data_IF_764662115633
#
_entry.id   IF_764662115633
#
_cell.length_a   1.000
_cell.length_b   1.000
_cell.length_c   1.000
_cell.angle_alpha   90.00
_cell.angle_beta   90.00
_cell.angle_gamma   90.00
#
_symmetry.space_group_name_H-M   'P 1'
#
loop_
_entity.id
_entity.type
_entity.pdbx_description
1 polymer ?
#
# COMPACT_ATOMS: atom_id res chain seq x y z
N UNK A 1 -22.78 18.46 6.97
CA UNK A 1 -22.85 18.78 5.77
C UNK A 1 -22.84 20.42 5.64
N UNK A 2 -23.15 20.99 4.81
CA UNK A 2 -23.87 22.53 4.81
C UNK A 2 -25.19 22.31 4.87
N UNK A 3 -26.02 21.62 5.01
CA UNK A 3 -27.67 20.98 4.89
C UNK A 3 -28.01 20.64 6.21
N UNK A 4 -26.53 20.54 6.95
CA UNK A 4 -26.95 20.47 8.68
C UNK A 4 -27.23 18.69 8.92
N UNK A 5 -27.17 17.83 8.01
CA UNK A 5 -26.89 16.51 8.18
C UNK A 5 -25.34 16.22 9.02
N UNK A 6 -25.46 15.46 10.35
CA UNK A 6 -24.26 15.30 11.28
C UNK A 6 -23.85 13.86 10.83
N UNK A 7 -23.34 13.70 9.75
CA UNK A 7 -22.87 12.60 9.68
C UNK A 7 -21.56 12.49 10.50
N UNK A 8 -21.49 10.75 11.54
CA UNK A 8 -20.86 10.59 12.13
C UNK A 8 -19.39 9.83 11.41
N UNK A 9 -18.54 10.38 11.32
CA UNK A 9 -17.26 9.66 11.38
C UNK A 9 -17.16 8.29 11.11
N UNK A 10 -17.24 7.69 10.37
CA UNK A 10 -16.74 5.84 10.45
C UNK A 10 -15.25 5.68 10.57
N UNK A 11 -15.39 5.00 11.96
CA UNK A 11 -14.45 4.75 12.38
C UNK A 11 -13.24 3.40 11.56
N UNK A 12 -11.85 3.08 11.16
CA UNK A 12 -11.18 2.31 10.77
C UNK A 12 -10.54 1.75 11.96
N UNK A 13 -10.74 0.44 12.25
CA UNK A 13 -9.96 -0.37 13.09
C UNK A 13 -9.11 -1.25 12.87
N UNK A 14 -8.67 -1.82 13.66
CA UNK A 14 -7.81 -3.28 12.73
C UNK A 14 -8.25 -3.76 12.96
N UNK A 15 -8.16 -5.05 12.18
CA UNK A 15 -8.81 -6.26 11.67
C UNK A 15 -9.13 -7.20 13.04
N UNK A 16 -7.83 -7.42 13.65
CA UNK A 16 -7.32 -7.82 15.32
C UNK A 16 -8.76 -7.24 16.26
N UNK A 17 -8.94 -6.02 16.74
CA UNK A 17 -9.90 -5.83 17.52
C UNK A 17 -11.38 -5.31 17.26
N UNK A 18 -12.01 -5.83 16.13
CA UNK A 18 -13.00 -5.97 15.61
C UNK A 18 -13.94 -6.63 16.77
N UNK A 19 -15.31 -6.14 17.16
CA UNK A 19 -16.18 -6.61 17.85
C UNK A 19 -16.44 -7.55 17.79
N UNK A 20 -17.40 -9.14 17.80
CA UNK A 20 -17.85 -9.94 17.14
C UNK A 20 -19.44 -9.16 16.06
N UNK A 21 -19.57 -8.23 16.27
CA UNK A 21 -21.13 -7.85 16.22
C UNK A 21 -20.34 -7.05 14.65
N UNK A 22 -19.45 -6.18 15.08
CA UNK A 22 -18.82 -5.75 14.00
C UNK A 22 -18.06 -6.45 12.51
N UNK A 23 -17.46 -7.32 13.03
CA UNK A 23 -17.24 -8.34 12.08
C UNK A 23 -18.34 -9.05 11.41
N UNK A 24 -19.13 -9.32 12.02
CA UNK A 24 -20.40 -9.89 11.05
C UNK A 24 -21.00 -8.72 10.51
N UNK A 25 -20.95 -7.73 10.60
CA UNK A 25 -21.40 -6.90 10.03
C UNK A 25 -20.89 -6.61 8.54
N UNK A 26 -19.56 -6.56 8.61
CA UNK A 26 -18.55 -6.29 7.78
C UNK A 26 -18.40 -7.75 6.80
N UNK A 27 -18.85 -8.94 7.36
CA UNK A 27 -19.00 -10.33 6.72
C UNK A 27 -20.39 -9.92 5.37
N UNK A 28 -21.47 -9.80 6.34
CA UNK A 28 -22.55 -9.61 5.70
C UNK A 28 -22.48 -8.94 4.81
N UNK A 29 -21.74 -7.02 4.59
CA UNK A 29 -21.97 -6.49 3.63
C UNK A 29 -20.87 -6.75 2.77
N UNK A 30 -19.74 -7.27 2.73
CA UNK A 30 -18.90 -7.62 1.25
C UNK A 30 -19.83 -9.04 0.58
N UNK A 31 -20.31 -9.86 1.73
CA UNK A 31 -20.85 -10.84 1.19
C UNK A 31 -21.68 -10.19 -0.49
N UNK A 32 -22.58 -9.17 0.40
CA UNK A 32 -24.09 -8.50 -0.37
C UNK A 32 -23.39 -7.82 -1.46
N UNK A 33 -22.14 -7.36 -1.14
CA UNK A 33 -21.26 -6.38 -2.36
C UNK A 33 -20.57 -7.16 -3.69
N UNK A 34 -20.21 -8.29 -3.20
CA UNK A 34 -20.04 -9.11 -3.86
C UNK A 34 -20.66 -10.13 -4.98
N UNK A 35 -22.34 -10.41 -4.17
CA UNK A 35 -23.41 -10.40 -5.59
C UNK A 35 -24.27 -9.41 -5.96
N UNK A 36 -23.38 -8.13 -5.65
CA UNK A 36 -23.94 -6.99 -6.27
C UNK A 36 -23.00 -6.65 -7.88
N UNK A 37 -24.31 -6.98 -9.10
CA UNK A 37 -24.11 -6.85 -10.33
C UNK A 37 -24.10 -5.36 -10.56
N UNK A 38 -24.43 -4.17 -10.16
CA UNK A 38 -24.50 -2.46 -10.26
C UNK A 38 -22.92 -2.21 -10.45
N UNK A 39 -22.33 -1.19 -11.33
CA UNK A 39 -21.08 -0.17 -11.63
C UNK A 39 -20.77 -0.08 -9.53
N UNK A 40 -21.49 0.09 -8.71
CA UNK A 40 -20.97 -0.11 -7.23
C UNK A 40 -20.83 -1.32 -6.81
N UNK A 41 -20.92 -2.88 -7.77
CA UNK A 41 -21.03 -3.91 -6.85
C UNK A 41 -19.40 -4.15 -6.84
N UNK A 42 -18.95 -5.04 -6.26
CA UNK A 42 -17.58 -5.72 -6.32
C UNK A 42 -17.06 -5.50 -7.27
N UNK A 43 -17.16 -6.58 -8.17
CA UNK A 43 -16.50 -6.71 -9.27
C UNK A 43 -16.60 -5.74 -10.53
N UNK A 44 -17.60 -4.37 -10.15
CA UNK A 44 -17.41 -3.29 -10.72
C UNK A 44 -16.05 -2.18 -10.26
N UNK A 45 -16.09 -2.06 -8.85
CA UNK A 45 -14.72 -1.81 -8.28
C UNK A 45 -13.54 -2.31 -8.48
N UNK A 46 -13.64 -3.53 -8.12
CA UNK A 46 -12.08 -3.90 -8.53
C UNK A 46 -11.53 -3.86 -9.68
N UNK A 47 -12.58 -3.48 -10.88
CA UNK A 47 -12.05 -3.26 -12.02
C UNK A 47 -11.45 -1.81 -11.84
N UNK A 48 -11.53 -0.89 -10.84
CA UNK A 48 -11.18 0.54 -11.13
C UNK A 48 -9.20 0.83 -11.21
N UNK A 49 -8.70 -0.62 -10.30
CA UNK A 49 -7.37 -0.68 -10.15
C UNK A 49 -6.52 -0.51 -11.43
N UNK A 50 -7.09 -1.88 -11.95
CA UNK A 50 -6.06 -2.60 -13.28
C UNK A 50 -7.09 -3.48 -14.62
N UNK A 51 -7.71 -4.42 -14.18
CA UNK A 51 -8.57 -4.78 -15.25
C UNK A 51 -9.99 -5.01 -15.05
N UNK A 52 -10.78 -5.37 -15.42
CA UNK A 52 -10.64 -4.59 -17.00
C UNK A 52 -10.09 -3.05 -17.21
N UNK A 53 -9.41 -3.06 -18.11
CA UNK A 53 -9.32 -1.48 -17.88
C UNK A 53 -10.36 -0.51 -18.83
N UNK A 54 -10.20 0.55 -17.85
CA UNK A 54 -10.78 1.72 -18.16
C UNK A 54 -10.27 3.24 -18.81
N UNK A 55 -8.44 2.95 -18.51
CA UNK A 55 -8.16 4.85 -18.65
C UNK A 55 -7.53 4.10 -19.95
N UNK A 56 -7.40 5.62 -20.87
CA UNK A 56 -7.92 6.98 -20.20
C UNK A 56 -9.17 7.27 -20.19
N UNK A 57 -9.82 6.65 -21.07
CA UNK A 57 -11.26 6.66 -21.02
C UNK A 57 -12.00 4.91 -21.86
N UNK A 58 -13.26 5.23 -21.10
CA UNK A 58 -13.81 3.43 -21.63
C UNK A 58 -13.83 3.16 -23.38
N UNK A 59 -13.80 4.02 -23.83
CA UNK A 59 -14.54 4.15 -25.55
C UNK A 59 -12.76 3.98 -25.98
N UNK A 60 -11.61 4.26 -25.25
CA UNK A 60 -10.42 4.63 -25.91
C UNK A 60 -10.23 2.92 -26.76
N UNK A 61 -9.29 3.20 -27.49
CA UNK A 61 -8.84 2.20 -28.23
C UNK A 61 -7.88 1.51 -27.95
N UNK A 62 -6.93 1.94 -27.18
CA UNK A 62 -5.87 1.39 -26.31
C UNK A 62 -6.13 2.15 -24.72
N UNK A 63 -6.42 1.14 -24.14
CA UNK A 63 -6.76 0.90 -22.66
C UNK A 63 -5.58 0.68 -21.56
N UNK A 64 -5.63 1.52 -20.34
CA UNK A 64 -5.00 0.94 -19.41
C UNK A 64 -5.31 0.79 -17.96
N UNK A 65 -4.22 0.43 -17.36
CA UNK A 65 -4.71 0.06 -15.59
C UNK A 65 -4.99 2.31 -15.31
N UNK A 66 -6.07 2.05 -14.41
CA UNK A 66 -6.58 3.31 -14.26
C UNK A 66 -5.90 3.79 -12.46
N UNK A 67 -4.95 3.20 -12.05
CA UNK A 67 -4.86 3.20 -10.43
C UNK A 67 -3.10 3.87 -11.16
N UNK A 68 -2.69 5.12 -10.41
CA UNK A 68 -1.70 5.85 -10.22
C UNK A 68 -0.40 4.93 -9.22
N UNK A 69 0.66 4.68 -10.14
CA UNK A 69 1.81 3.97 -9.62
C UNK A 69 3.18 4.65 -9.62
N UNK A 70 4.23 4.71 -8.83
CA UNK A 70 5.09 5.10 -9.30
C UNK A 70 5.11 6.47 -9.81
N UNK A 71 4.45 7.37 -8.92
CA UNK A 71 4.06 8.65 -9.13
C UNK A 71 3.42 9.17 -8.17
N UNK A 72 3.91 10.75 -8.12
CA UNK A 72 3.64 11.37 -6.77
C UNK A 72 2.00 11.14 -6.12
N UNK A 73 1.17 11.20 -6.89
CA UNK A 73 -0.18 11.15 -6.62
C UNK A 73 -0.67 9.93 -6.16
N UNK A 74 0.00 8.65 -6.10
CA UNK A 74 -0.42 7.30 -5.62
C UNK A 74 -1.25 7.82 -4.57
N UNK A 75 -0.70 7.87 -3.50
CA UNK A 75 -1.25 7.83 -1.95
C UNK A 75 -2.82 8.47 -2.28
N UNK A 76 -2.73 9.33 -2.88
CA UNK A 76 -4.23 10.15 -2.93
C UNK A 76 -5.39 8.83 -4.07
N UNK A 77 -4.85 8.30 -4.78
CA UNK A 77 -5.74 7.77 -5.71
C UNK A 77 -5.93 6.58 -4.90
N UNK A 78 -5.22 5.80 -3.39
CA UNK A 78 -5.83 4.70 -3.17
C UNK A 78 -6.41 5.12 -2.03
N UNK A 79 -6.37 6.54 -1.26
CA UNK A 79 -7.33 6.84 -0.60
C UNK A 79 -8.68 7.23 -0.70
N UNK A 80 -8.76 7.25 -1.67
CA UNK A 80 -10.45 7.73 -2.79
C UNK A 80 -10.68 6.74 -2.79
N UNK A 81 -9.93 5.10 -3.45
CA UNK A 81 -10.18 4.15 -3.56
C UNK A 81 -10.31 3.81 -2.23
N UNK A 82 -9.83 3.44 -1.32
CA UNK A 82 -10.38 2.52 -0.08
C UNK A 82 -11.85 3.61 0.27
N UNK A 83 -12.39 5.01 0.46
CA UNK A 83 -13.72 5.27 -0.14
C UNK A 83 -14.36 5.07 -0.47
N UNK A 84 -13.98 4.52 -2.01
CA UNK A 84 -14.99 3.77 -2.56
C UNK A 84 -15.59 2.84 -2.35
N UNK A 85 -14.68 1.97 -1.87
CA UNK A 85 -15.33 0.66 -1.20
C UNK A 85 -16.16 1.00 0.17
N UNK A 86 -15.43 2.25 0.83
CA UNK A 86 -16.05 2.12 2.44
C UNK A 86 -17.84 2.83 2.14
N UNK A 87 -17.87 3.47 1.28
CA UNK A 87 -19.02 3.27 1.41
C UNK A 87 -20.21 2.55 0.15
N UNK A 88 -19.16 1.54 -0.50
CA UNK A 88 -19.91 0.69 -0.52
C UNK A 88 -20.51 -0.14 0.12
N UNK A 89 -19.47 -0.70 1.00
CA UNK A 89 -19.61 -1.33 2.18
C UNK A 89 -20.85 -0.86 3.41
N UNK A 90 -20.75 0.02 3.52
CA UNK A 90 -21.57 1.14 3.83
C UNK A 90 -23.10 0.74 3.55
N UNK A 91 -23.27 0.98 2.02
CA UNK A 91 -24.25 0.89 1.29
C UNK A 91 -25.02 -0.54 1.65
N UNK A 92 -24.32 -1.77 2.27
CA UNK A 92 -24.69 -3.22 1.99
C UNK A 92 -24.74 -2.95 3.70
N UNK A 93 -24.35 -1.91 4.30
CA UNK A 93 -24.88 -2.60 6.08
C UNK A 93 -23.57 -2.73 6.84
N UNK A 94 -22.43 -2.18 6.49
CA UNK A 94 -21.27 -2.50 7.10
C UNK A 94 -21.75 -0.99 8.09
N UNK A 95 -21.45 -1.38 9.64
CA UNK A 95 -21.48 -0.52 10.80
C UNK A 95 -20.16 0.14 11.08
N UNK A 96 -19.07 -0.10 10.24
CA UNK A 96 -17.88 0.28 10.83
C UNK A 96 -17.02 1.09 9.40
N UNK A 97 -16.16 1.49 9.51
CA UNK A 97 -15.28 1.51 8.48
C UNK A 97 -14.29 0.42 7.98
N UNK A 98 -13.63 0.66 6.99
CA UNK A 98 -12.80 -0.60 6.78
C UNK A 98 -11.80 -0.81 7.31
N UNK A 99 -11.52 -1.74 8.15
CA UNK A 99 -10.73 -2.55 8.95
C UNK A 99 -9.10 -2.33 8.14
N UNK A 100 -8.27 -2.31 8.98
CA UNK A 100 -6.92 -2.47 8.85
C UNK A 100 -6.36 -3.19 8.90
N UNK A 101 -5.40 -4.24 8.31
CA UNK A 101 -4.61 -4.80 8.73
C UNK A 101 -3.17 -4.09 8.98
N UNK A 102 -2.80 -4.19 9.97
CA UNK A 102 -1.33 -3.25 10.36
C UNK A 102 -0.28 -4.10 10.01
N UNK A 103 0.48 -4.41 8.67
CA UNK A 103 1.59 -5.79 8.44
C UNK A 103 2.69 -4.74 9.36
N UNK A 104 2.98 -3.75 10.07
CA UNK A 104 4.04 -3.06 10.49
C UNK A 104 4.47 -3.92 11.69
N UNK A 105 2.90 -4.38 12.40
CA UNK A 105 3.43 -4.90 14.13
C UNK A 105 3.68 -6.55 13.23
N UNK A 106 4.86 -7.18 14.48
CA UNK A 106 5.49 -8.37 14.15
C UNK A 106 4.27 -9.08 14.55
N UNK A 107 3.91 -10.53 13.70
CA UNK A 107 2.68 -11.27 14.32
C UNK A 107 3.56 -12.71 14.07
N UNK A 108 2.38 -13.81 14.16
CA UNK A 108 3.15 -14.93 14.11
C UNK A 108 1.35 -15.85 13.70
N UNK A 109 0.68 -14.74 13.67
CA UNK A 109 -0.57 -15.69 12.74
C UNK A 109 -1.61 -14.84 11.91
N UNK A 110 -2.00 -15.35 10.36
CA UNK A 110 -2.93 -14.30 9.45
C UNK A 110 -4.25 -13.76 10.72
N UNK A 111 -4.72 -13.37 10.12
CA UNK A 111 -5.75 -12.77 10.83
C UNK A 111 -7.17 -13.51 10.30
N UNK A 112 -7.52 -14.19 11.65
CA UNK A 112 -8.63 -15.46 11.09
C UNK A 112 -9.85 -14.31 10.67
N UNK A 113 -10.11 -12.93 10.69
CA UNK A 113 -10.90 -12.02 10.07
C UNK A 113 -10.89 -13.08 8.24
N UNK A 114 -10.05 -12.46 7.51
CA UNK A 114 -9.90 -12.77 5.96
C UNK A 114 -9.34 -14.29 5.72
N UNK A 115 -8.37 -14.93 7.24
CA UNK A 115 -7.88 -15.83 6.86
C UNK A 115 -8.73 -17.66 6.67
N UNK A 116 -10.29 -17.30 7.52
CA UNK A 116 -11.31 -18.06 8.08
C UNK A 116 -11.58 -19.31 6.26
N UNK A 117 -11.71 -20.07 6.26
CA UNK A 117 -11.88 -20.40 4.68
C UNK A 117 -14.20 -19.75 5.03
N UNK A 118 -14.24 -20.56 5.99
CA UNK A 118 -15.65 -20.83 6.39
C UNK A 118 -15.79 -19.93 7.89
N UNK A 119 -17.20 -18.79 7.01
CA UNK A 119 -18.20 -17.98 8.83
C UNK A 119 -19.07 -18.82 8.88
N UNK A 120 -18.94 -19.16 10.11
CA UNK A 120 -20.06 -19.59 11.03
C UNK A 120 -20.67 -18.35 11.72
N UNK A 121 -21.91 -17.96 10.90
CA UNK A 121 -22.56 -16.92 11.75
C UNK A 121 -23.62 -17.56 12.76
N UNK A 122 -22.75 -16.79 13.72
CA UNK A 122 -23.18 -16.96 15.43
C UNK A 122 -24.76 -16.83 15.94
N UNK A 123 -25.69 -15.77 14.95
CA UNK A 123 -26.86 -15.39 15.35
C UNK A 123 -27.88 -15.92 13.99
N UNK A 124 -27.13 -16.77 12.98
CA UNK A 124 -28.35 -17.16 12.21
C UNK A 124 -27.69 -19.08 11.87
N UNK A 125 -27.10 -19.39 12.76
CA UNK A 125 -26.56 -20.59 12.81
C UNK A 125 -26.67 -21.14 10.88
N UNK A 126 -25.49 -20.63 10.34
CA UNK A 126 -25.63 -20.84 9.14
C UNK A 126 -24.06 -20.50 8.66
N UNK A 127 -23.32 -21.84 7.79
CA UNK A 127 -21.96 -21.81 7.66
C UNK A 127 -22.10 -20.99 5.88
N UNK A 128 -21.24 -20.41 5.80
CA UNK A 128 -21.00 -19.85 4.32
C UNK A 128 -19.56 -19.48 4.42
N UNK A 129 -18.96 -19.66 2.65
CA UNK A 129 -17.67 -19.14 2.82
C UNK A 129 -17.50 -17.81 3.33
N UNK A 130 -16.63 -17.41 3.89
CA UNK A 130 -15.93 -16.02 4.23
C UNK A 130 -15.52 -15.26 3.25
N UNK A 131 -16.31 -14.13 2.91
CA UNK A 131 -16.55 -13.17 1.44
C UNK A 131 -14.84 -12.66 1.80
N UNK A 132 -14.07 -12.43 2.72
CA UNK A 132 -13.02 -12.02 3.34
C UNK A 132 -11.72 -12.88 2.44
N UNK A 133 -12.55 -14.59 2.67
CA UNK A 133 -10.53 -15.01 2.21
C UNK A 133 -10.60 -15.20 0.97
N UNK A 134 -11.49 -14.49 -0.13
CA UNK A 134 -11.21 -14.90 -1.39
C UNK A 134 -12.51 -14.55 -2.24
N UNK A 135 -12.18 -14.27 -3.65
CA UNK A 135 -13.22 -13.59 -4.59
C UNK A 135 -12.98 -14.38 -6.38
N UNK A 136 -14.20 -14.20 -6.72
CA UNK A 136 -14.15 -14.85 -8.04
C UNK A 136 -13.47 -13.79 -9.04
N UNK A 137 -12.94 -13.85 -10.04
CA UNK A 137 -12.55 -12.73 -10.90
C UNK A 137 -13.61 -12.87 -12.37
N UNK A 138 -14.97 -12.09 -12.29
CA UNK A 138 -15.73 -12.61 -13.35
C UNK A 138 -15.28 -12.65 -15.02
N UNK A 139 -14.59 -12.12 -15.67
CA UNK A 139 -14.04 -11.67 -17.13
C UNK A 139 -13.24 -13.13 -17.47
N UNK A 140 -12.54 -13.24 -16.32
CA UNK A 140 -11.28 -14.34 -16.44
C UNK A 140 -12.02 -15.78 -16.33
N UNK A 141 -12.63 -15.38 -15.60
CA UNK A 141 -13.57 -17.11 -14.65
C UNK A 141 -12.46 -17.37 -13.59
N UNK A 142 -11.74 -17.09 -13.11
CA UNK A 142 -10.52 -17.68 -12.20
C UNK A 142 -11.01 -16.93 -10.83
N UNK A 143 -10.10 -18.10 -9.82
CA UNK A 143 -10.53 -17.12 -8.39
C UNK A 143 -9.38 -16.86 -8.16
N UNK A 144 -9.18 -15.70 -6.97
CA UNK A 144 -8.50 -15.15 -6.46
C UNK A 144 -7.60 -16.22 -5.36
N UNK A 145 -6.01 -16.41 -5.59
CA UNK A 145 -5.04 -17.37 -4.59
C UNK A 145 -4.18 -16.04 -4.24
N UNK A 146 -4.01 -17.43 -2.69
CA UNK A 146 -2.70 -16.29 -2.06
C UNK A 146 -1.61 -17.43 -1.78
N UNK A 147 -0.31 -16.98 -2.18
CA UNK A 147 0.70 -17.83 -1.67
C UNK A 147 1.38 -17.20 -0.70
N UNK A 148 1.38 -17.28 0.25
CA UNK A 148 1.81 -16.25 1.38
C UNK A 148 3.26 -16.42 2.04
N UNK A 149 4.27 -15.99 1.74
CA UNK A 149 5.36 -15.67 2.36
C UNK A 149 5.48 -15.82 3.67
N UNK A 150 5.44 -16.42 4.33
CA UNK A 150 5.31 -16.84 5.46
C UNK A 150 7.37 -15.96 6.45
N UNK A 151 7.79 -16.36 5.59
CA UNK A 151 9.21 -15.99 6.41
C UNK A 151 9.26 -14.98 5.80
N UNK A 152 9.08 -14.10 5.37
CA UNK A 152 9.08 -12.36 4.99
C UNK A 152 8.21 -11.81 6.27
N UNK A 153 6.98 -12.08 5.86
CA UNK A 153 5.49 -11.14 6.77
C UNK A 153 6.02 -11.58 8.37
N UNK A 154 6.49 -13.09 8.51
CA UNK A 154 6.20 -13.10 10.19
C UNK A 154 7.85 -12.68 11.04
N UNK A 155 8.61 -12.55 9.61
CA UNK A 155 9.97 -12.08 10.18
C UNK A 155 10.02 -11.14 11.24
N UNK A 156 10.82 -11.39 12.76
CA UNK A 156 11.24 -10.79 13.59
C UNK A 156 12.52 -10.18 12.83
N UNK A 157 12.57 -8.84 13.82
CA UNK A 157 13.68 -7.77 13.85
C UNK A 157 14.99 -8.38 14.93
N UNK A 158 16.29 -7.86 14.51
CA UNK A 158 17.36 -8.09 15.62
C UNK A 158 16.73 -7.91 16.94
N UNK A 159 16.06 -6.91 17.30
CA UNK A 159 15.27 -6.11 18.23
C UNK A 159 13.89 -6.48 18.53
N UNK A 160 13.26 -7.56 18.02
CA UNK A 160 11.95 -7.96 17.65
C UNK A 160 10.89 -7.03 16.89
N UNK A 161 10.75 -5.61 17.16
CA UNK A 161 10.45 -4.82 16.35
C UNK A 161 10.40 -4.04 15.42
N UNK A 162 12.44 -4.27 15.48
CA UNK A 162 12.87 -3.94 14.22
C UNK A 162 12.87 -4.74 12.68
N UNK A 163 11.67 -5.06 12.30
CA UNK A 163 11.42 -5.56 11.20
C UNK A 163 11.46 -4.93 9.67
N UNK A 164 11.55 -5.17 8.73
CA UNK A 164 11.90 -4.95 7.39
C UNK A 164 10.67 -3.62 7.36
N UNK A 165 9.03 -3.71 7.37
CA UNK A 165 8.25 -3.48 7.40
C UNK A 165 8.40 -2.18 8.17
N UNK A 166 9.25 -2.59 9.20
CA UNK A 166 9.12 -0.98 10.53
C UNK A 166 10.42 0.19 9.95
N UNK A 167 11.07 -0.94 9.38
CA UNK A 167 12.94 0.01 9.19
C UNK A 167 12.27 0.99 7.72
N UNK A 168 11.52 0.46 6.94
CA UNK A 168 11.01 1.12 5.47
C UNK A 168 9.68 2.69 5.97
N UNK A 169 9.29 1.75 6.85
CA UNK A 169 8.19 2.70 7.62
C UNK A 169 8.59 3.77 8.25
N UNK A 170 9.69 3.69 9.09
CA UNK A 170 10.16 5.06 9.94
C UNK A 170 11.03 5.64 8.91
N UNK A 171 11.75 5.08 8.19
CA UNK A 171 12.42 5.75 6.62
C UNK A 171 11.52 6.82 5.95
N UNK A 172 10.96 6.37 5.53
CA UNK A 172 9.20 7.17 4.86
C UNK A 172 9.18 8.07 6.16
N UNK A 173 8.88 7.91 6.98
CA UNK A 173 7.98 8.88 8.11
C UNK A 173 9.30 10.00 8.38
N UNK A 174 10.45 9.52 8.42
CA UNK A 174 11.36 10.39 8.40
C UNK A 174 11.37 11.73 7.06
N UNK A 175 10.78 11.61 6.02
CA UNK A 175 10.86 12.35 5.02
C UNK A 175 9.92 13.86 5.56
N UNK A 176 10.20 14.93 5.25
CA UNK A 176 9.18 15.81 5.47
C UNK A 176 8.68 16.61 4.21
N UNK A 177 9.69 16.62 2.72
CA UNK A 177 9.07 16.60 1.70
C UNK A 177 8.34 15.61 1.37
N UNK A 178 6.85 15.85 1.05
CA UNK A 178 5.96 14.51 0.65
C UNK A 178 6.45 13.64 -0.57
N UNK A 179 6.66 14.31 -1.69
CA UNK A 179 7.49 13.48 -2.59
C UNK A 179 9.00 12.77 -2.35
N UNK A 180 9.38 13.04 -1.70
CA UNK A 180 10.70 12.40 -0.72
C UNK A 180 10.19 10.57 -0.17
N UNK A 181 8.80 11.23 0.55
CA UNK A 181 8.34 9.83 1.87
C UNK A 181 7.37 9.21 0.76
N UNK A 182 7.07 9.96 -0.52
CA UNK A 182 6.11 9.09 -1.28
C UNK A 182 6.59 7.69 -1.94
N UNK A 183 7.59 7.98 -2.78
CA UNK A 183 8.68 7.01 -2.89
C UNK A 183 8.91 5.71 -2.65
N UNK A 184 9.57 6.26 -1.08
CA UNK A 184 9.92 5.05 0.09
C UNK A 184 8.48 4.57 0.74
N UNK A 185 7.57 5.71 1.10
CA UNK A 185 6.01 4.60 1.38
C UNK A 185 5.78 3.83 0.37
N UNK A 186 5.58 4.14 -1.00
CA UNK A 186 4.67 3.29 -2.23
C UNK A 186 5.55 1.94 -2.12
N UNK A 187 7.29 1.77 -2.44
CA UNK A 187 7.55 0.86 -1.93
C UNK A 187 7.93 -0.13 -0.96
N UNK A 188 7.46 0.14 0.26
CA UNK A 188 6.92 0.09 1.86
C UNK A 188 5.65 -0.97 1.19
N UNK A 189 4.54 -0.27 0.74
CA UNK A 189 3.33 -0.67 0.37
C UNK A 189 3.35 -2.03 -0.58
N UNK A 190 3.92 -2.10 -1.47
CA UNK A 190 4.59 -2.88 -2.59
C UNK A 190 4.99 -4.36 -1.80
N UNK A 191 5.67 -4.27 -0.56
CA UNK A 191 5.83 -5.50 0.06
C UNK A 191 4.41 -6.65 0.00
N UNK A 192 3.73 -5.88 0.79
CA UNK A 192 2.46 -6.80 1.11
C UNK A 192 1.67 -7.29 -0.28
N UNK A 193 1.60 -6.40 -1.25
CA UNK A 193 1.39 -7.33 -2.36
C UNK A 193 2.45 -8.45 -2.66
N UNK A 194 3.72 -8.65 -2.65
CA UNK A 194 4.19 -9.63 -2.90
C UNK A 194 4.34 -10.46 -2.34
N UNK A 195 4.28 -10.44 -0.52
CA UNK A 195 4.09 -11.31 0.14
C UNK A 195 3.03 -12.31 0.68
N UNK A 196 1.66 -11.54 -0.04
CA UNK A 196 0.38 -12.33 0.06
C UNK A 196 0.33 -12.83 -0.76
N UNK A 197 0.46 -12.30 -2.39
CA UNK A 197 0.04 -12.88 -3.65
C UNK A 197 1.55 -14.41 -3.72
N UNK A 198 2.18 -13.94 -4.13
CA UNK A 198 3.31 -14.91 -3.78
C UNK A 198 4.03 -15.05 -5.70
N UNK A 199 3.89 -16.60 -5.65
CA UNK A 199 4.51 -17.17 -6.94
C UNK A 199 2.57 -17.10 -7.84
N UNK A 200 1.58 -16.55 -7.37
CA UNK A 200 0.30 -16.93 -7.70
C UNK A 200 0.08 -15.61 -8.98
N UNK A 201 -0.45 -16.35 -9.99
CA UNK A 201 -0.69 -15.24 -11.17
C UNK A 201 -1.98 -14.14 -10.31
N UNK A 202 -3.10 -15.14 -10.16
CA UNK A 202 -4.47 -14.69 -9.68
C UNK A 202 -4.28 -13.92 -8.57
N UNK A 203 -3.38 -12.86 -8.59
CA UNK A 203 -3.19 -12.41 -6.74
C UNK A 203 -3.14 -11.00 -6.45
N UNK A 204 -2.35 -11.19 -5.23
CA UNK A 204 -2.10 -9.83 -4.66
C UNK A 204 -1.09 -9.23 -5.44
N UNK A 205 0.00 -10.10 -5.63
CA UNK A 205 1.24 -9.86 -6.47
C UNK A 205 1.32 -9.29 -7.94
N UNK A 206 0.40 -9.35 -8.42
CA UNK A 206 -0.27 -8.94 -9.70
C UNK A 206 -1.04 -7.84 -9.97
N UNK A 207 -0.81 -7.13 -10.45
CA UNK A 207 -1.28 -5.84 -10.54
C UNK A 207 -2.63 -5.89 -11.01
N UNK A 208 -2.75 -6.53 -12.10
CA UNK A 208 -4.18 -7.11 -13.07
C UNK A 208 -5.03 -7.16 -11.71
N UNK A 209 -5.02 -7.70 -10.93
CA UNK A 209 -5.90 -8.97 -10.06
C UNK A 209 -6.12 -8.57 -8.57
N UNK A 210 -4.95 -8.08 -8.19
CA UNK A 210 -4.86 -7.66 -7.12
C UNK A 210 -5.93 -6.82 -5.74
N UNK A 211 -6.83 -6.06 -6.53
CA UNK A 211 -7.93 -5.51 -6.29
C UNK A 211 -9.38 -5.98 -6.16
N UNK A 212 -9.15 -7.99 -6.86
CA UNK A 212 -10.16 -8.58 -6.75
C UNK A 212 -10.12 -9.53 -5.39
N UNK A 213 -8.71 -9.68 -4.61
CA UNK A 213 -8.22 -9.97 -3.78
C UNK A 213 -8.93 -9.47 -2.19
N UNK A 214 -10.02 -9.60 -1.38
CA UNK A 214 -10.26 -8.74 0.14
C UNK A 214 -9.28 -8.47 0.67
N UNK A 215 -8.51 -8.71 0.86
CA UNK A 215 -7.29 -8.12 1.62
C UNK A 215 -6.70 -7.10 0.75
N UNK A 216 -7.10 -6.78 -0.32
CA UNK A 216 -6.52 -5.26 -0.66
C UNK A 216 -7.04 -4.94 -0.32
N UNK A 217 -8.32 -4.49 0.35
CA UNK A 217 -9.23 -3.14 1.27
C UNK A 217 -8.51 -3.15 2.45
N UNK A 218 -7.90 -4.57 2.84
CA UNK A 218 -7.52 -4.18 4.36
C UNK A 218 -6.01 -3.67 4.43
N UNK A 219 -5.52 -4.08 3.11
CA UNK A 219 -3.63 -3.71 3.13
C UNK A 219 -3.84 -2.19 2.85
N UNK A 220 -4.96 -1.61 1.85
CA UNK A 220 -4.80 -0.29 1.77
C UNK A 220 -5.22 0.87 2.51
N UNK A 221 -6.28 0.16 3.22
CA UNK A 221 -6.79 0.47 5.01
C UNK A 221 -5.53 1.13 5.59
N UNK A 222 -4.59 0.47 5.71
CA UNK A 222 -3.83 0.91 6.50
C UNK A 222 -2.39 1.62 6.33
N UNK A 223 -2.42 1.04 4.49
CA UNK A 223 -1.36 1.85 4.00
C UNK A 223 -2.02 3.72 4.30
N UNK A 224 -3.16 3.65 4.10
CA UNK A 224 -3.76 4.98 4.27
C UNK A 224 -3.54 5.56 5.50
N UNK A 225 -3.71 4.78 6.42
CA UNK A 225 -3.51 4.82 8.05
C UNK A 225 -2.23 5.10 8.25
N UNK A 226 -1.43 5.27 7.03
CA UNK A 226 0.21 5.34 7.51
C UNK A 226 0.33 6.81 6.89
N UNK A 227 -0.35 7.21 5.88
CA UNK A 227 -0.73 8.29 5.02
C UNK A 227 -0.60 9.00 6.22
N UNK A 228 -1.91 8.89 6.55
CA UNK A 228 -2.85 9.92 7.68
C UNK A 228 -1.79 10.17 8.92
N UNK A 229 -1.18 9.09 8.92
CA UNK A 229 0.20 9.26 10.06
C UNK A 229 1.57 10.46 9.74
N UNK A 230 1.96 10.09 9.04
CA UNK A 230 2.76 11.16 7.99
C UNK A 230 1.86 12.29 8.05
N UNK A 231 0.59 12.80 8.00
CA UNK A 231 0.11 13.80 7.67
C UNK A 231 0.33 14.66 9.40
N UNK A 232 -0.39 14.07 10.29
CA UNK A 232 -0.21 14.67 11.47
C UNK A 232 1.18 14.66 12.42
N UNK A 233 2.46 13.83 11.53
CA UNK A 233 3.75 14.00 12.31
C UNK A 233 4.10 15.17 11.12
N UNK A 234 3.62 15.67 10.14
CA UNK A 234 4.27 17.19 9.16
C UNK A 234 3.37 18.15 10.11
N UNK A 235 2.10 17.77 10.71
CA UNK A 235 1.47 19.15 11.57
C UNK A 235 2.46 18.53 12.52
N UNK A 236 2.67 18.33 13.73
CA UNK A 236 3.88 18.12 14.53
C UNK A 236 5.00 18.61 14.43
N UNK A 237 5.68 18.67 13.08
CA UNK A 237 6.85 19.31 12.71
C UNK A 237 6.27 20.86 12.32
N UNK A 238 5.06 21.63 12.05
CA UNK A 238 4.63 22.64 11.92
C UNK A 238 4.53 22.91 10.70
N UNK A 239 4.44 21.92 10.10
CA UNK A 239 3.89 21.98 8.25
C UNK A 239 2.42 21.92 8.21
N UNK A 240 1.57 21.97 7.35
CA UNK A 240 0.43 22.10 7.29
C UNK A 240 0.50 20.76 6.53
N UNK A 241 -0.33 19.70 7.65
CA UNK A 241 -1.13 18.50 6.69
C UNK A 241 -1.50 18.11 5.61
N UNK A 242 -1.90 18.91 4.70
CA UNK A 242 -2.99 19.20 3.95
C UNK A 242 -2.52 19.66 2.69
N UNK A 243 -1.11 20.49 2.63
CA UNK A 243 -0.64 21.11 1.65
C UNK A 243 0.54 20.56 1.23
N UNK A 244 0.58 20.56 -0.37
CA UNK A 244 1.36 19.74 -1.15
C UNK A 244 2.06 20.58 -1.93
N UNK A 245 3.54 20.73 -1.78
CA UNK A 245 4.70 21.50 -2.23
C UNK A 245 5.18 21.14 -3.52
N UNK A 246 5.64 19.95 -3.73
CA UNK A 246 6.00 19.08 -5.27
C UNK A 246 4.73 18.50 -6.00
N UNK A 247 4.90 18.08 -6.91
CA UNK A 247 4.20 17.25 -8.56
C UNK A 247 2.67 18.04 -8.31
N UNK A 248 2.87 19.90 -7.84
CA UNK A 248 1.80 20.62 -7.95
C UNK A 248 0.84 19.93 -9.38
N UNK A 249 1.21 19.75 -10.74
CA UNK A 249 0.56 19.67 -11.64
C UNK A 249 -0.12 18.46 -11.66
N UNK A 250 0.38 17.23 -11.16
CA UNK A 250 -0.55 16.07 -11.07
C UNK A 250 -1.61 16.15 -9.78
N UNK A 251 -1.54 16.61 -8.93
CA UNK A 251 -2.33 17.40 -7.66
C UNK A 251 -3.65 17.89 -8.22
N UNK A 252 -3.75 18.18 -9.37
CA UNK A 252 -5.00 19.26 -10.41
C UNK A 252 -5.39 18.36 -11.34
N UNK A 253 -4.65 17.23 -11.46
CA UNK A 253 -5.53 16.00 -12.50
C UNK A 253 -6.21 14.99 -11.93
N UNK A 254 -7.82 15.22 -12.37
CA UNK A 254 -8.31 14.01 -11.77
C UNK A 254 -8.37 12.82 -12.18
N UNK A 255 -8.24 11.79 -11.03
CA UNK A 255 -8.12 10.65 -10.58
C UNK A 255 -9.32 10.23 -10.92
N UNK A 256 -8.62 8.80 -12.06
CA UNK A 256 -10.02 8.38 -13.04
C UNK A 256 -9.65 6.94 -12.11
N UNK A 257 -10.83 6.01 -12.09
CA UNK A 257 -12.29 6.52 -13.10
C UNK A 257 -12.79 7.01 -11.98
N UNK A 258 -12.67 7.47 -11.13
CA UNK A 258 -13.35 8.50 -9.43
C UNK A 258 -14.05 9.78 -10.66
N UNK A 259 -13.89 10.23 -11.08
CA UNK A 259 -13.94 11.62 -12.55
C UNK A 259 -15.00 11.31 -12.83
N UNK A 260 -15.24 10.43 -13.91
CA UNK A 260 -15.92 9.25 -14.68
C UNK A 260 -17.53 9.92 -14.49
N UNK A 261 -18.14 9.76 -13.20
CA UNK A 261 -18.91 9.81 -12.89
C UNK A 261 -20.30 8.45 -13.73
N UNK A 262 -20.88 8.95 -13.60
CA UNK A 262 -22.14 7.80 -14.14
C UNK A 262 -22.08 7.72 -15.70
N UNK A 263 -21.99 6.37 -16.25
CA UNK A 263 -22.71 5.39 -15.57
C UNK A 263 -21.03 4.51 -14.61
N UNK A 264 -20.04 5.07 -14.61
CA UNK A 264 -19.27 3.89 -14.69
C UNK A 264 -18.80 4.15 -12.97
N UNK A 265 -18.56 5.26 -12.28
CA UNK A 265 -18.75 5.88 -10.98
C UNK A 265 -20.17 6.56 -10.38
N UNK A 266 -20.81 5.72 -9.52
CA UNK A 266 -22.26 6.05 -9.09
C UNK A 266 -22.17 7.03 -7.89
N UNK A 267 -20.25 7.00 -7.29
CA UNK A 267 -20.12 7.46 -5.64
C UNK A 267 -20.07 9.12 -6.64
N UNK A 268 -21.07 10.13 -5.83
CA UNK A 268 -21.49 11.77 -5.70
C UNK A 268 -19.59 11.97 -4.84
N UNK A 269 -19.23 11.20 -3.99
CA UNK A 269 -18.32 12.13 -2.89
C UNK A 269 -16.74 12.03 -3.69
N UNK A 270 -16.58 11.11 -4.09
CA UNK A 270 -15.43 10.37 -4.42
C UNK A 270 -15.03 11.31 -6.05
N UNK A 271 -16.31 11.15 -6.62
CA UNK A 271 -16.51 12.04 -7.80
C UNK A 271 -15.90 13.57 -7.70
N UNK A 272 -16.68 14.41 -6.62
CA UNK A 272 -16.68 15.52 -6.45
C UNK A 272 -15.28 15.93 -5.96
N UNK A 273 -14.69 15.09 -5.12
CA UNK A 273 -12.85 14.52 -4.36
C UNK A 273 -12.23 14.48 -5.22
N UNK A 274 -12.24 14.33 -6.67
CA UNK A 274 -11.51 13.11 -7.43
C UNK A 274 -10.28 13.85 -7.83
N UNK A 275 -10.20 15.34 -7.41
CA UNK A 275 -8.10 15.88 -7.58
C UNK A 275 -7.66 15.53 -6.52
N UNK A 276 -6.30 14.76 -6.57
CA UNK A 276 -5.29 14.76 -5.66
C UNK A 276 -5.43 15.02 -4.87
N UNK A 277 -5.35 16.69 -4.92
CA UNK A 277 -5.24 18.17 -3.58
C UNK A 277 -6.29 18.01 -2.76
N UNK A 278 -7.59 17.39 -2.98
CA UNK A 278 -8.85 17.43 -2.55
C UNK A 278 -8.50 16.27 -1.67
N UNK A 279 -7.82 15.67 -1.75
CA UNK A 279 -8.17 14.00 -0.75
C UNK A 279 -7.14 14.05 0.60
N UNK A 280 -6.38 15.43 0.57
CA UNK A 280 -5.31 15.48 2.15
C UNK A 280 -6.43 15.14 2.63
N UNK A 281 -7.22 16.40 3.66
CA UNK A 281 -8.43 16.41 4.29
C UNK A 281 -9.23 15.46 4.38
N UNK A 282 -9.32 14.24 4.46
CA UNK A 282 -9.94 13.01 4.47
C UNK A 282 -10.69 13.12 5.54
N UNK A 283 -10.94 13.92 6.35
CA UNK A 283 -11.78 13.61 7.60
C UNK A 283 -12.73 14.42 7.12
N UNK A 284 -12.62 16.07 6.93
CA UNK A 284 -13.75 17.08 6.15
C UNK A 284 -14.18 16.44 5.12
N UNK A 285 -13.68 15.96 4.10
CA UNK A 285 -14.14 15.87 2.78
C UNK A 285 -14.94 13.90 2.39
N UNK A 286 -14.35 13.14 3.08
CA UNK A 286 -14.50 11.75 3.26
C UNK A 286 -15.34 11.52 4.97
N UNK A 287 -15.31 12.02 5.61
CA UNK A 287 -15.87 11.50 6.90
C UNK A 287 -15.20 10.35 7.70
N UNK A 288 -14.23 10.04 7.82
CA UNK A 288 -13.38 8.82 8.35
C UNK A 288 -12.39 8.69 9.01
N UNK A 289 -12.50 8.29 10.35
CA UNK A 289 -10.88 8.02 11.07
C UNK A 289 -10.30 6.98 11.76
N UNK A 290 -9.22 7.27 11.70
CA UNK A 290 -9.00 6.01 12.30
C UNK A 290 -9.00 5.52 14.21
N UNK A 291 -8.78 4.60 14.45
CA UNK A 291 -8.94 4.28 15.46
C UNK A 291 -7.93 5.33 16.75
N UNK A 292 -6.68 4.83 16.07
CA UNK A 292 -5.20 5.31 16.39
C UNK A 292 -4.30 5.43 15.16
N UNK A 293 -3.83 6.51 15.10
CA UNK A 293 -2.26 6.92 14.57
C UNK A 293 -1.62 6.89 15.45
N UNK A 294 -0.78 6.13 15.22
CA UNK A 294 0.68 5.02 15.77
C UNK A 294 1.37 4.05 14.68
N UNK A 295 2.58 4.34 14.98
CA UNK A 295 3.27 3.41 14.69
C UNK A 295 3.48 2.38 15.49
N UNK A 296 3.40 1.13 15.70
CA UNK A 296 3.22 0.19 16.61
C UNK A 296 3.74 0.28 18.16
N UNK A 297 2.93 1.02 18.67
CA UNK A 297 2.44 1.86 19.67
C UNK A 297 3.17 2.54 19.48
N UNK A 298 4.09 3.37 19.23
CA UNK A 298 4.26 4.91 18.92
C UNK A 298 3.47 5.99 18.49
N UNK A 299 2.98 6.62 19.31
CA UNK A 299 2.40 8.09 19.17
C UNK A 299 2.99 8.95 18.50
N UNK A 300 2.50 9.84 18.03
CA UNK A 300 3.31 10.89 16.62
C UNK A 300 4.44 11.20 17.39
N UNK A 301 4.11 12.08 18.64
CA UNK A 301 5.67 12.32 19.47
C UNK A 301 6.77 11.56 19.85
N UNK A 302 6.29 10.45 20.30
CA UNK A 302 7.45 9.52 20.21
C UNK A 302 8.22 8.90 19.14
N UNK A 303 7.08 9.00 18.17
CA UNK A 303 7.43 8.89 16.80
C UNK A 303 8.85 9.82 16.08
N UNK A 304 8.28 10.98 16.48
CA UNK A 304 9.21 11.92 16.23
C UNK A 304 10.60 12.33 17.27
N UNK A 305 10.23 11.63 18.24
CA UNK A 305 11.78 11.82 18.90
C UNK A 305 12.90 10.68 18.74
N UNK A 306 12.12 9.29 18.33
CA UNK A 306 12.60 7.94 17.47
C UNK A 306 13.15 8.47 16.08
N UNK A 307 12.62 9.37 15.40
CA UNK A 307 13.06 9.53 14.46
C UNK A 307 14.60 10.15 14.25
N UNK A 308 13.82 11.26 15.14
CA UNK A 308 14.85 12.65 15.43
C UNK A 308 16.62 11.42 15.98
N UNK A 309 16.03 10.55 17.02
CA UNK A 309 17.29 10.17 17.81
C UNK A 309 18.21 8.54 16.14
N UNK A 310 17.58 8.66 14.92
CA UNK A 310 18.07 7.85 14.02
C UNK A 310 19.04 9.11 13.19
N UNK A 311 18.72 10.13 13.33
CA UNK A 311 19.41 11.55 12.70
C UNK A 311 20.76 11.82 13.52
N UNK A 312 20.80 11.59 15.23
CA UNK A 312 22.28 11.66 15.50
C UNK A 312 23.32 10.88 15.55
N UNK A 313 23.14 9.40 14.53
CA UNK A 313 24.20 9.27 13.72
C UNK A 313 24.48 9.32 12.56
N UNK A 314 25.89 9.11 11.75
CA UNK A 314 26.03 8.61 10.49
C UNK A 314 25.64 7.45 10.17
N UNK A 315 24.96 8.12 8.74
CA UNK A 315 24.01 6.99 7.86
C UNK A 315 24.61 6.62 6.38
N UNK A 316 24.22 5.16 6.12
CA UNK A 316 24.88 4.84 4.64
C UNK A 316 23.65 4.54 3.90
N UNK A 317 23.04 4.57 2.56
CA UNK A 317 22.05 4.16 1.73
C UNK A 317 22.28 4.14 0.26
N UNK A 318 21.70 2.89 -0.05
CA UNK A 318 21.90 2.55 -1.10
C UNK A 318 20.71 2.93 -2.08
N UNK A 319 21.05 3.94 -3.43
CA UNK A 319 20.05 4.84 -4.17
C UNK A 319 19.84 4.00 -5.08
N UNK A 320 18.36 3.89 -5.16
CA UNK A 320 17.62 3.13 -6.57
C UNK A 320 17.02 4.03 -7.15
N UNK A 321 17.28 4.47 -8.80
CA UNK A 321 16.67 4.76 -9.84
C UNK A 321 15.47 3.67 -10.07
N UNK A 322 14.06 3.34 -9.93
CA UNK A 322 13.08 2.75 -10.32
C UNK A 322 12.28 3.06 -11.41
N UNK A 323 11.67 2.73 -12.18
CA UNK A 323 10.96 2.84 -13.48
C UNK A 323 10.09 1.43 -13.64
N UNK A 324 8.86 1.32 -14.23
CA UNK A 324 7.93 0.69 -14.52
C UNK A 324 8.74 -0.57 -15.80
N UNK A 325 8.25 -1.78 -15.24
CA UNK A 325 8.90 -2.90 -15.95
C UNK A 325 8.14 -3.83 -16.82
N UNK A 326 6.97 -3.49 -16.78
CA UNK A 326 5.67 -4.08 -17.41
C UNK A 326 5.36 -5.37 -16.32
N UNK A 327 5.61 -5.70 -15.67
CA UNK A 327 5.82 -6.72 -14.62
C UNK A 327 6.31 -6.64 -13.22
N UNK A 328 4.72 -7.25 -12.17
CA UNK A 328 5.93 -7.22 -10.37
C UNK A 328 7.18 -7.93 -10.71
N UNK A 329 8.22 -6.97 -9.62
CA UNK A 329 9.60 -7.78 -9.68
C UNK A 329 9.96 -7.69 -8.00
N UNK A 330 10.59 -8.78 -7.74
CA UNK A 330 11.63 -8.96 -6.28
C UNK A 330 12.98 -8.52 -6.95
N UNK A 331 13.53 -7.34 -5.85
CA UNK A 331 14.52 -7.01 -6.13
C UNK A 331 15.57 -7.17 -5.18
N UNK A 332 16.34 -8.35 -4.93
CA UNK A 332 17.37 -8.82 -3.76
C UNK A 332 18.70 -7.63 -4.28
N UNK A 333 19.30 -7.10 -3.09
CA UNK A 333 20.90 -6.67 -3.72
C UNK A 333 21.94 -6.98 -2.02
N UNK A 334 23.20 -7.10 -2.51
CA UNK A 334 23.81 -7.44 -1.49
C UNK A 334 25.21 -6.32 -2.16
N UNK A 335 26.25 -6.50 -0.45
CA UNK A 335 27.35 -5.19 -0.82
C UNK A 335 28.42 -6.53 -0.65
N UNK A 336 29.26 -6.10 -1.94
CA UNK A 336 30.30 -7.20 -1.94
C UNK A 336 31.09 -5.98 -1.73
N UNK A 337 32.74 -7.03 -1.25
CA UNK A 337 33.88 -6.52 -1.07
C UNK A 337 34.76 -6.61 -2.25
N UNK A 338 35.75 -5.65 -2.51
CA UNK A 338 37.10 -6.12 -3.65
C UNK A 338 37.45 -7.42 -3.73
N UNK A 339 37.71 -8.28 -2.42
CA UNK A 339 37.79 -9.63 -2.23
C UNK A 339 37.33 -10.27 -2.87
N UNK A 340 35.38 -10.14 -3.36
CA UNK A 340 34.45 -10.84 -3.77
C UNK A 340 33.54 -11.24 -2.81
N UNK A 341 33.53 -11.27 -1.35
CA UNK A 341 33.12 -11.79 -0.30
C UNK A 341 31.29 -10.73 -0.58
N UNK A 342 30.18 -11.26 -1.04
CA UNK A 342 29.08 -10.62 -0.99
C UNK A 342 28.07 -10.96 0.36
N UNK A 343 27.43 -9.98 1.06
CA UNK A 343 26.57 -9.86 1.89
C UNK A 343 25.45 -9.36 1.62
N UNK A 344 24.36 -9.99 2.10
CA UNK A 344 23.12 -9.75 1.54
C UNK A 344 22.30 -8.79 2.62
N UNK A 345 22.09 -7.67 2.05
CA UNK A 345 22.07 -6.22 2.12
C UNK A 345 20.53 -5.46 2.51
N UNK A 346 19.94 -6.47 1.67
CA UNK A 346 18.15 -5.62 1.28
C UNK A 346 17.30 -6.26 0.02
N UNK A 347 16.09 -6.23 0.64
CA UNK A 347 15.55 -5.94 -0.78
C UNK A 347 14.20 -5.49 -0.77
N UNK A 348 13.60 -5.01 -1.68
CA UNK A 348 12.22 -4.55 -2.17
C UNK A 348 12.13 -4.95 -3.32
N UNK A 349 10.33 -4.88 -3.66
CA UNK A 349 9.29 -5.35 -4.49
C UNK A 349 8.60 -4.24 -5.14
N UNK A 350 8.80 -4.72 -6.47
CA UNK A 350 7.78 -3.31 -7.52
C UNK A 350 6.74 -4.21 -7.90
N UNK A 351 5.55 -3.27 -7.88
CA UNK A 351 4.25 -3.91 -8.39
C UNK A 351 4.14 -3.87 -9.79
N UNK A 352 3.44 -4.79 -10.79
CA UNK A 352 3.29 -3.79 -12.09
C UNK A 352 2.45 -5.08 -12.82
N UNK A 353 2.33 -5.20 -14.23
CA UNK A 353 2.02 -5.65 -15.25
C UNK A 353 1.92 -4.88 -16.75
N UNK A 354 1.15 -5.74 -17.65
CA UNK A 354 1.25 -5.72 -19.12
C UNK A 354 0.31 -4.27 -19.28
N UNK A 355 -0.10 -3.69 -18.48
CA UNK A 355 -0.99 -2.58 -18.93
C UNK A 355 -1.22 -1.25 -18.31
N UNK A 356 -0.14 -1.34 -17.13
CA UNK A 356 0.35 -0.50 -16.41
C UNK A 356 0.72 0.83 -17.26
N UNK A 357 0.47 1.76 -16.60
CA UNK A 357 0.74 2.93 -17.33
C UNK A 357 2.22 3.25 -17.17
N UNK A 358 3.33 4.27 -17.69
CA UNK A 358 4.46 3.43 -17.75
C UNK A 358 4.74 4.67 -16.61
N UNK A 359 5.81 4.44 -16.02
CA UNK A 359 6.10 5.71 -14.88
C UNK A 359 7.62 4.97 -14.52
N UNK A 360 8.31 6.57 -13.67
CA UNK A 360 9.22 6.15 -13.60
C UNK A 360 9.82 7.36 -12.58
N UNK A 361 10.09 7.04 -11.08
CA UNK A 361 10.66 8.11 -10.26
C UNK A 361 11.46 9.43 -10.42
N UNK A 362 11.01 10.45 -10.33
CA UNK A 362 11.89 11.45 -10.55
C UNK A 362 12.93 11.29 -9.26
N UNK A 363 12.78 10.56 -8.47
CA UNK A 363 14.22 10.74 -7.49
C UNK A 363 14.39 9.11 -6.97
N UNK A 364 15.86 8.95 -6.09
CA UNK A 364 16.07 7.90 -5.43
C UNK A 364 15.37 7.52 -4.47
N UNK A 365 14.64 6.15 -4.38
CA UNK A 365 14.20 5.23 -3.25
C UNK A 365 15.44 4.92 -2.54
N UNK A 366 15.81 5.09 -1.36
CA UNK A 366 16.70 4.94 -0.86
C UNK A 366 16.54 3.81 0.67
N UNK A 367 17.69 3.42 0.83
CA UNK A 367 17.61 1.90 1.52
C UNK A 367 18.65 1.97 2.45
N UNK A 368 18.17 1.97 4.13
CA UNK A 368 19.94 1.67 4.75
C UNK A 368 20.85 0.85 5.08
N UNK A 369 21.99 0.79 4.87
CA UNK A 369 22.87 -0.19 4.53
C UNK A 369 24.14 -0.16 5.87
N UNK A 370 23.84 0.82 6.71
CA UNK A 370 24.57 1.60 7.72
C UNK A 370 24.90 0.18 8.48
N UNK A 371 23.93 -0.68 9.36
CA UNK A 371 24.00 -1.75 10.05
C UNK A 371 24.82 -3.18 9.63
N UNK A 372 24.65 -3.11 8.13
CA UNK A 372 25.27 -4.04 7.27
C UNK A 372 26.88 -3.88 7.13
N UNK A 373 27.07 -2.45 6.58
CA UNK A 373 28.30 -2.41 6.53
C UNK A 373 29.38 -2.10 7.95
N UNK A 374 28.48 -1.80 8.91
CA UNK A 374 29.63 -1.90 10.33
C UNK A 374 29.89 -2.86 10.37
N UNK A 375 28.61 -4.17 10.37
CA UNK A 375 28.83 -5.57 10.70
C UNK A 375 30.09 -6.39 9.61
N UNK A 376 30.55 -5.77 8.77
CA UNK A 376 31.38 -6.50 7.94
C UNK A 376 32.64 -5.58 8.15
N UNK A 377 32.64 -4.33 9.18
CA UNK A 377 33.51 -3.63 9.39
C UNK A 377 34.22 -2.98 8.07
N UNK A 378 33.29 -1.95 7.06
CA UNK A 378 33.11 -1.41 5.81
C UNK A 378 32.83 0.33 6.70
N UNK A 379 33.26 0.86 5.69
CA UNK A 379 32.93 2.24 5.99
C UNK A 379 32.73 2.83 4.78
N UNK A 380 32.12 4.27 4.68
CA UNK A 380 31.52 4.61 3.48
C UNK A 380 32.75 5.23 2.45
N UNK A 381 33.79 5.02 3.06
CA UNK A 381 35.26 5.10 2.68
C UNK A 381 35.58 4.23 1.90
N UNK A 382 35.13 3.05 2.43
CA UNK A 382 35.89 1.62 1.77
C UNK A 382 35.31 1.40 0.54
N UNK A 383 36.04 1.10 -0.06
CA UNK A 383 35.36 0.43 -1.91
C UNK A 383 34.43 -1.00 -1.81
N UNK A 384 33.22 -0.58 -2.11
CA UNK A 384 32.80 -1.81 -2.24
C UNK A 384 31.73 -1.88 -3.31
N UNK A 385 30.80 -2.89 -4.12
CA UNK A 385 30.03 -2.63 -4.81
C UNK A 385 28.77 -3.20 -4.25
N UNK A 386 28.04 -2.77 -4.94
CA UNK A 386 26.64 -3.13 -4.59
C UNK A 386 25.93 -4.01 -6.43
N UNK A 387 26.06 -5.49 -5.79
CA UNK A 387 25.42 -6.19 -6.86
C UNK A 387 23.55 -6.60 -6.61
N UNK A 388 23.01 -6.39 -7.71
CA UNK A 388 21.61 -6.65 -7.69
C UNK A 388 21.14 -7.87 -8.55
N UNK A 389 20.33 -8.49 -7.95
CA UNK A 389 19.41 -9.49 -8.43
C UNK A 389 17.76 -9.50 -8.58
N UNK A 390 17.20 -9.36 -9.71
CA UNK A 390 16.18 -9.37 -10.14
C UNK A 390 15.20 -10.55 -10.68
N UNK A 391 14.26 -10.73 -9.96
CA UNK A 391 13.55 -12.11 -10.60
C UNK A 391 11.61 -11.46 -10.55
N UNK A 392 10.93 -11.78 -11.28
CA UNK A 392 9.62 -11.56 -11.53
C UNK A 392 8.95 -12.56 -10.43
N UNK A 393 7.19 -12.60 -10.32
CA UNK A 393 6.77 -12.78 -9.41
C UNK A 393 6.35 -14.57 -9.80
N UNK A 394 6.88 -14.81 -10.90
CA UNK A 394 6.39 -16.28 -11.31
C UNK A 394 8.38 -16.91 -11.08
N UNK A 395 9.10 -15.92 -10.21
CA UNK A 395 10.77 -16.58 -10.02
C UNK A 395 11.14 -16.59 -11.42
N UNK A 396 11.26 -15.87 -12.56
CA UNK A 396 11.97 -15.82 -13.32
C UNK A 396 13.10 -14.40 -13.35
N UNK A 397 14.44 -15.22 -13.66
CA UNK A 397 15.88 -14.15 -13.66
C UNK A 397 15.03 -12.82 -14.68
N UNK A 398 14.95 -12.13 -14.44
CA UNK A 398 15.02 -10.15 -14.75
C UNK A 398 16.47 -9.99 -15.22
N UNK A 399 16.72 -9.58 -16.30
CA UNK A 399 18.06 -8.36 -16.59
C UNK A 399 18.10 -7.55 -15.86
N UNK A 400 18.86 -6.92 -15.39
CA UNK A 400 19.28 -5.91 -14.22
C UNK A 400 19.35 -4.63 -14.90
N UNK A 401 20.34 -4.91 -16.10
CA UNK A 401 20.35 -4.03 -17.22
C UNK A 401 19.23 -2.38 -17.55
N UNK A 402 18.38 -2.58 -17.08
CA UNK A 402 16.80 -1.75 -17.31
C UNK A 402 17.14 -0.82 -15.97
N UNK A 403 17.25 -1.29 -15.15
CA UNK A 403 18.17 -0.55 -13.92
C UNK A 403 19.30 0.06 -13.69
N UNK A 404 19.78 1.70 -13.89
CA UNK A 404 20.41 1.96 -13.40
C UNK A 404 21.69 1.61 -12.46
N UNK A 405 22.53 1.60 -12.03
CA UNK A 405 23.61 1.06 -10.70
C UNK A 405 22.90 1.96 -9.86
N UNK A 406 22.88 1.23 -8.47
CA UNK A 406 22.93 1.57 -7.44
C UNK A 406 23.73 3.02 -6.55
N UNK A 407 23.60 3.90 -6.36
CA UNK A 407 24.54 4.61 -5.66
C UNK A 407 23.96 4.41 -4.20
N UNK A 408 25.43 4.76 -3.89
CA UNK A 408 25.82 4.85 -2.53
C UNK A 408 25.58 6.59 -1.98
N UNK A 409 24.75 6.98 -0.60
CA UNK A 409 24.41 7.93 -0.56
C UNK A 409 25.07 7.79 1.51
N UNK A 410 25.73 8.90 1.33
CA UNK A 410 26.13 9.23 3.01
C UNK A 410 25.70 10.65 3.55
N UNK A 411 24.51 10.35 4.68
CA UNK A 411 24.11 11.21 5.19
C UNK A 411 24.79 11.62 6.38
N UNK A 412 25.48 12.61 6.70
CA UNK A 412 26.49 12.65 8.29
C UNK A 412 25.32 13.25 8.81
N UNK A 413 25.30 13.09 10.17
CA UNK A 413 24.46 13.78 11.54
C UNK A 413 24.39 15.48 11.80
#
# INVERSE_FOLDING_TARGET
>A
DDQGHTHRNLVRKSVRNLSPAERRSLVHALKSLQEDSSADGFQSLASFHAQPPLCPYPEANKRFACCVHGMATFPEWHRLYTVQFEDALRRHGSVVGIPYWDTVVPQEDLPAFFNDEIWDDPLFHANFTNPFNGADIDFNHQKIARDINVDKLFKEGPKGYDTWSFKQYIYALEQEDYCDFEVQFEIAHNAIHAWVGGTEEYSMGHLHYASYDPVFILHHSNTDRLFALWQELQKFRGHDPNEVNCALEMMREPLKPFSFGAPYNLNPTTKEHSKPEDTFDYKGHFHYEYDHLELQGMNVQRLHDYINQQKERDRVFAGFLLEGIGTSAHLDFSICKIDGECTHAGYFDVLGGSLETPWQFDRLYKYEITDVLESKGLDVHDVFDIKITQTSWDNEDISTDRFPPPSVIYVPK
#
